data_IF_178900618362
#
_entry.id   IF_178900618362
#
_cell.length_a   1.000
_cell.length_b   1.000
_cell.length_c   1.000
_cell.angle_alpha   90.00
_cell.angle_beta   90.00
_cell.angle_gamma   90.00
#
_symmetry.space_group_name_H-M   'P 1'
#
loop_
_entity.id
_entity.type
_entity.pdbx_description
1 polymer ?
#
# COMPACT_ATOMS: atom_id res chain seq x y z
N UNK A 1 -17.31 67.71 -62.49
CA UNK A 1 -17.74 66.35 -61.43
C UNK A 1 -17.15 65.14 -62.16
N UNK A 2 -15.91 65.19 -61.46
CA UNK A 2 -15.17 63.71 -61.13
C UNK A 2 -15.35 63.13 -59.80
N UNK A 3 -16.31 62.52 -59.54
CA UNK A 3 -16.57 61.88 -58.15
C UNK A 3 -16.31 59.77 -58.46
N UNK A 4 -16.18 59.68 -60.02
CA UNK A 4 -16.41 58.21 -59.80
C UNK A 4 -14.87 57.15 -59.82
N UNK A 5 -13.93 58.06 -60.00
CA UNK A 5 -12.98 56.88 -59.91
C UNK A 5 -12.06 56.53 -58.45
N UNK A 6 -12.76 57.32 -57.41
CA UNK A 6 -12.18 57.07 -56.10
C UNK A 6 -13.26 56.27 -55.26
N UNK A 7 -14.14 55.85 -55.78
CA UNK A 7 -14.89 54.74 -55.33
C UNK A 7 -14.89 52.94 -55.27
N UNK A 8 -14.32 52.84 -56.59
CA UNK A 8 -13.72 51.16 -56.87
C UNK A 8 -12.75 51.22 -56.09
N UNK A 9 -11.63 51.16 -56.20
CA UNK A 9 -10.33 51.76 -55.23
C UNK A 9 -10.87 51.54 -53.73
N UNK A 10 -11.49 51.82 -52.97
CA UNK A 10 -11.58 52.05 -51.80
C UNK A 10 -12.78 51.21 -51.58
N UNK A 11 -13.53 50.39 -52.00
CA UNK A 11 -14.64 49.24 -51.66
C UNK A 11 -13.54 48.13 -51.42
N UNK A 12 -12.34 47.67 -52.45
CA UNK A 12 -11.67 46.72 -53.07
C UNK A 12 -10.59 46.66 -51.56
N UNK A 13 -10.27 47.78 -50.86
CA UNK A 13 -9.07 47.86 -50.05
C UNK A 13 -10.25 47.75 -49.08
N UNK A 14 -11.28 47.86 -48.34
CA UNK A 14 -12.28 47.82 -46.99
C UNK A 14 -12.19 46.29 -47.30
N UNK A 15 -12.93 45.40 -48.44
CA UNK A 15 -13.30 44.10 -48.39
C UNK A 15 -11.74 43.30 -48.41
N UNK A 16 -10.14 43.83 -48.73
CA UNK A 16 -9.11 43.11 -48.33
C UNK A 16 -8.62 43.16 -46.85
N UNK A 17 -8.76 44.56 -46.88
CA UNK A 17 -8.40 44.89 -44.95
C UNK A 17 -9.60 43.66 -44.32
N UNK A 18 -11.05 43.43 -44.46
CA UNK A 18 -11.93 42.58 -44.03
C UNK A 18 -11.39 41.03 -44.15
N UNK A 19 -11.23 40.72 -45.30
CA UNK A 19 -10.44 39.61 -45.45
C UNK A 19 -9.12 39.04 -44.54
N UNK A 20 -7.56 40.22 -44.57
CA UNK A 20 -7.03 39.88 -43.49
C UNK A 20 -7.47 40.19 -41.86
N UNK A 21 -8.21 41.15 -41.79
CA UNK A 21 -8.47 40.92 -40.19
C UNK A 21 -9.61 39.49 -40.10
N UNK A 22 -10.54 39.20 -40.83
CA UNK A 22 -10.94 37.97 -40.61
C UNK A 22 -10.12 36.71 -41.25
N UNK A 23 -9.31 36.57 -41.72
CA UNK A 23 -8.06 35.68 -41.29
C UNK A 23 -7.10 35.82 -40.33
N UNK A 24 -6.67 37.06 -39.65
CA UNK A 24 -5.66 37.19 -38.89
C UNK A 24 -6.77 36.82 -37.02
N UNK A 25 -7.93 36.86 -36.96
CA UNK A 25 -8.83 36.12 -35.88
C UNK A 25 -9.09 35.13 -36.20
N UNK A 26 -9.05 34.35 -37.42
CA UNK A 26 -9.52 32.44 -37.47
C UNK A 26 -7.57 32.03 -37.49
N UNK A 27 -6.39 33.21 -37.59
CA UNK A 27 -5.34 32.44 -37.76
C UNK A 27 -4.20 32.76 -36.09
N UNK A 28 -5.02 32.70 -35.31
CA UNK A 28 -4.30 32.52 -34.03
C UNK A 28 -4.87 30.91 -33.73
N UNK A 29 -4.65 30.10 -34.27
CA UNK A 29 -4.30 28.83 -34.18
C UNK A 29 -4.21 28.44 -32.56
N UNK A 30 -4.80 28.06 -31.79
CA UNK A 30 -4.47 25.88 -32.33
C UNK A 30 -3.61 25.50 -32.15
N UNK A 31 -3.08 25.08 -31.00
CA UNK A 31 -1.72 24.93 -30.41
C UNK A 31 -1.61 25.56 -29.47
N UNK A 32 -1.94 26.05 -28.38
CA UNK A 32 -1.09 25.79 -27.27
C UNK A 32 -2.01 24.54 -26.06
N UNK A 33 -1.21 23.73 -26.46
CA UNK A 33 -1.31 21.98 -25.89
C UNK A 33 -2.55 22.11 -25.24
N UNK A 34 -3.71 21.09 -25.53
CA UNK A 34 -3.81 20.41 -25.01
C UNK A 34 -3.39 19.17 -25.06
N UNK A 35 -2.56 18.92 -23.72
CA UNK A 35 -1.84 17.93 -23.38
C UNK A 35 -2.07 16.72 -23.70
N UNK A 36 -1.85 16.01 -24.97
CA UNK A 36 -2.01 14.89 -24.92
C UNK A 36 -1.06 13.98 -24.32
N UNK A 37 -1.43 14.02 -23.14
CA UNK A 37 -1.58 12.71 -21.83
C UNK A 37 -2.34 12.18 -21.88
N UNK A 38 -2.92 11.01 -21.93
CA UNK A 38 -3.86 9.95 -21.84
C UNK A 38 -4.93 10.31 -21.26
N UNK A 39 -6.06 11.45 -21.80
CA UNK A 39 -6.99 12.47 -21.56
C UNK A 39 -8.48 11.47 -21.01
N UNK A 40 -7.91 10.47 -20.26
CA UNK A 40 -8.68 9.74 -19.31
C UNK A 40 -10.03 10.12 -18.51
N UNK A 41 -9.71 11.72 -18.42
CA UNK A 41 -10.58 12.29 -16.94
C UNK A 41 -11.31 11.70 -16.13
N UNK A 42 -12.22 11.53 -15.77
CA UNK A 42 -13.30 10.97 -14.74
C UNK A 42 -13.58 9.90 -15.82
N UNK A 43 -13.21 8.87 -15.73
CA UNK A 43 -13.42 7.72 -16.72
C UNK A 43 -13.88 6.56 -15.49
N UNK A 44 -15.48 5.74 -15.70
CA UNK A 44 -15.91 4.44 -15.17
C UNK A 44 -15.96 4.12 -16.06
N UNK A 45 -15.06 3.21 -15.97
CA UNK A 45 -15.03 1.72 -16.42
C UNK A 45 -15.92 0.98 -16.12
N UNK A 46 -17.07 0.46 -16.82
CA UNK A 46 -17.86 -0.47 -16.73
C UNK A 46 -17.77 -2.05 -17.41
N UNK A 47 -16.18 -1.73 -17.68
CA UNK A 47 -15.32 -3.33 -17.82
C UNK A 47 -13.76 -3.28 -17.07
N UNK A 48 -13.04 -4.29 -17.54
CA UNK A 48 -11.78 -4.04 -16.67
C UNK A 48 -10.89 -2.96 -17.05
N UNK A 49 -10.43 -2.23 -15.98
CA UNK A 49 -8.90 -1.17 -16.79
C UNK A 49 -7.76 -2.11 -17.20
N UNK A 50 -7.50 -2.08 -18.44
CA UNK A 50 -6.72 -2.86 -18.67
C UNK A 50 -5.74 -1.78 -18.68
N UNK A 51 -4.47 -1.57 -18.59
CA UNK A 51 -3.68 -1.07 -18.08
C UNK A 51 -2.12 -1.17 -19.43
N UNK A 52 -2.29 -2.34 -19.81
CA UNK A 52 -0.96 -2.95 -20.76
C UNK A 52 0.23 -1.89 -21.09
N UNK A 53 1.11 -2.02 -19.83
CA UNK A 53 2.18 -1.45 -19.71
C UNK A 53 2.41 0.08 -19.04
N UNK A 54 1.47 0.26 -19.03
CA UNK A 54 1.00 1.23 -18.33
C UNK A 54 0.78 1.12 -16.62
N UNK A 55 1.39 2.20 -15.53
CA UNK A 55 1.60 1.81 -14.03
C UNK A 55 0.67 3.39 -13.53
N UNK A 56 -0.03 2.82 -12.52
CA UNK A 56 -0.62 3.71 -11.83
C UNK A 56 0.20 4.43 -11.00
N UNK A 57 0.90 5.44 -11.08
CA UNK A 57 1.84 6.40 -10.71
C UNK A 57 1.15 7.59 -9.98
N UNK A 58 2.22 8.18 -8.68
CA UNK A 58 1.53 9.33 -7.86
C UNK A 58 -0.14 9.70 -7.97
N UNK A 59 -0.56 8.58 -7.17
CA UNK A 59 -1.98 8.10 -6.92
C UNK A 59 -1.64 8.15 -4.96
N UNK A 60 -2.79 9.34 -4.94
CA UNK A 60 -2.68 9.56 -3.11
C UNK A 60 -3.02 8.35 -2.56
N UNK A 61 -3.76 7.00 -3.21
CA UNK A 61 -3.77 5.86 -2.74
C UNK A 61 -4.39 5.31 -3.76
N UNK A 62 -4.74 3.84 -3.07
CA UNK A 62 -5.62 2.84 -4.21
C UNK A 62 -6.37 1.87 -3.34
N UNK A 63 -7.81 2.27 -3.58
CA UNK A 63 -8.44 1.30 -2.78
C UNK A 63 -9.14 0.21 -3.64
N UNK A 64 -9.51 -0.90 -2.87
CA UNK A 64 -10.05 -2.30 -3.81
C UNK A 64 -10.97 -2.69 -2.58
N UNK A 65 -12.31 -2.76 -3.69
CA UNK A 65 -13.84 -3.21 -2.72
C UNK A 65 -14.60 -2.16 -2.05
N UNK A 66 -13.43 -0.83 -1.92
CA UNK A 66 -14.40 0.19 -1.47
C UNK A 66 -13.82 1.66 -2.51
N UNK A 67 -15.20 2.46 -2.24
CA UNK A 67 -14.79 4.06 -2.86
C UNK A 67 -14.31 5.07 -1.81
N UNK A 68 -14.04 4.76 -0.63
CA UNK A 68 -13.76 5.14 0.11
C UNK A 68 -12.71 5.14 1.13
N UNK A 69 -11.51 5.41 1.74
CA UNK A 69 -10.55 4.90 2.58
C UNK A 69 -10.67 5.42 4.16
N UNK A 70 -10.85 4.16 4.64
CA UNK A 70 -10.95 4.05 6.23
C UNK A 70 -10.47 5.54 6.97
N UNK A 71 -9.38 5.49 6.19
CA UNK A 71 -8.47 7.03 6.51
C UNK A 71 -7.23 7.67 6.00
N UNK A 72 -7.05 8.82 6.07
CA UNK A 72 -6.22 9.32 4.97
C UNK A 72 -4.63 8.90 5.22
N UNK A 73 -4.62 8.28 6.09
CA UNK A 73 -3.07 7.37 6.49
C UNK A 73 -2.54 6.17 6.00
N UNK A 74 -3.74 5.97 4.95
CA UNK A 74 -3.78 4.78 4.08
C UNK A 74 -3.90 4.95 2.60
N UNK A 75 -2.30 4.26 2.15
CA UNK A 75 -1.85 4.65 0.70
C UNK A 75 -2.64 3.10 0.26
N UNK A 76 -2.78 2.07 0.81
CA UNK A 76 -3.40 0.89 -0.20
C UNK A 76 -4.83 0.51 1.28
N UNK A 77 -5.78 0.23 0.82
CA UNK A 77 -6.63 -0.20 1.45
C UNK A 77 -7.70 -1.46 0.57
N UNK A 78 -7.80 -2.51 1.08
CA UNK A 78 -8.18 -3.85 0.55
C UNK A 78 -9.36 -4.07 1.34
N UNK A 79 -10.51 -3.64 1.15
CA UNK A 79 -12.08 -3.81 1.78
C UNK A 79 -12.95 -4.72 1.11
N UNK A 80 -13.26 -5.90 1.93
CA UNK A 80 -13.83 -7.12 1.35
C UNK A 80 -14.41 -7.95 2.59
N UNK A 81 -15.74 -8.64 2.44
CA UNK A 81 -16.16 -9.69 3.14
C UNK A 81 -15.80 -10.92 2.54
N UNK A 82 -15.29 -11.71 3.69
CA UNK A 82 -14.27 -13.48 2.97
C UNK A 82 -13.93 -13.44 1.82
N UNK A 83 -12.26 -12.55 2.06
CA UNK A 83 -11.69 -12.75 1.49
C UNK A 83 -10.06 -12.27 2.15
N UNK A 84 -9.23 -13.01 1.48
CA UNK A 84 -8.18 -12.37 2.48
C UNK A 84 -7.25 -11.59 1.16
N UNK A 85 -5.98 -10.88 1.69
CA UNK A 85 -5.01 -10.54 1.13
C UNK A 85 -3.55 -11.98 0.72
N UNK A 86 -3.34 -12.61 -0.14
CA UNK A 86 -2.30 -13.56 -0.33
C UNK A 86 -0.88 -12.81 -0.35
N UNK A 87 -0.22 -12.78 0.76
CA UNK A 87 1.26 -12.28 0.47
C UNK A 87 2.59 -12.93 -0.54
N UNK A 88 3.36 -12.75 -0.97
CA UNK A 88 4.58 -13.71 -1.87
C UNK A 88 4.80 -14.85 -0.96
N UNK A 89 4.58 -16.25 -1.67
CA UNK A 89 4.55 -17.49 -1.23
C UNK A 89 6.11 -18.03 -1.30
N UNK A 90 7.10 -18.00 -0.92
CA UNK A 90 8.45 -19.06 -0.97
C UNK A 90 8.50 -20.29 -0.50
N UNK A 91 8.93 -20.83 -1.18
CA UNK A 91 8.88 -22.42 -0.93
C UNK A 91 9.81 -23.11 0.48
N UNK A 92 10.84 -22.01 0.70
CA UNK A 92 12.27 -22.58 1.44
C UNK A 92 12.50 -21.46 2.05
N UNK A 93 13.12 -21.28 3.52
CA UNK A 93 13.84 -20.52 4.25
C UNK A 93 14.90 -19.54 2.93
N UNK A 94 15.68 -20.91 2.52
CA UNK A 94 16.51 -20.43 2.11
C UNK A 94 16.02 -19.20 0.64
N UNK A 95 15.22 -19.35 0.47
CA UNK A 95 14.53 -18.55 -0.79
C UNK A 95 14.36 -16.59 -0.32
N UNK A 96 13.76 -17.27 1.03
CA UNK A 96 13.50 -15.75 1.98
C UNK A 96 14.94 -15.16 2.55
N UNK A 97 15.99 -15.92 2.26
CA UNK A 97 17.11 -15.16 3.16
C UNK A 97 18.21 -14.68 1.46
N UNK A 98 17.58 -15.42 0.75
CA UNK A 98 18.30 -14.95 -0.89
C UNK A 98 17.64 -13.42 -1.18
N UNK A 99 16.43 -13.05 -0.82
CA UNK A 99 15.74 -12.14 -1.07
C UNK A 99 16.81 -10.31 -0.53
N UNK A 100 16.99 -9.36 -1.56
CA UNK A 100 17.64 -8.41 -0.51
C UNK A 100 16.77 -7.67 -0.25
N UNK A 101 16.82 -7.77 1.14
CA UNK A 101 15.66 -7.72 1.73
C UNK A 101 15.91 -5.89 2.52
N UNK A 102 14.41 -5.70 2.87
CA UNK A 102 14.22 -4.05 3.28
C UNK A 102 13.07 -4.35 4.51
N UNK A 103 13.44 -2.91 5.78
CA UNK A 103 12.94 -3.07 6.94
C UNK A 103 11.57 -2.81 6.62
N UNK A 104 10.25 -3.84 6.92
CA UNK A 104 9.21 -3.60 6.61
C UNK A 104 8.66 -4.72 5.55
N UNK A 105 9.46 -5.77 4.55
CA UNK A 105 8.95 -6.63 4.13
C UNK A 105 8.22 -7.89 4.79
N UNK A 106 7.24 -8.08 3.94
CA UNK A 106 6.74 -9.59 4.74
C UNK A 106 6.25 -10.80 3.88
N UNK A 107 6.55 -11.88 4.18
CA UNK A 107 6.32 -12.93 2.86
C UNK A 107 5.83 -14.49 4.09
N UNK A 108 5.34 -15.19 3.37
CA UNK A 108 4.90 -16.88 3.58
C UNK A 108 5.98 -17.68 3.24
N UNK A 109 6.26 -18.14 4.34
CA UNK A 109 7.17 -19.13 3.95
C UNK A 109 6.54 -20.87 4.00
N UNK A 110 6.09 -21.36 3.22
CA UNK A 110 5.54 -22.59 3.02
C UNK A 110 5.99 -23.43 3.64
N UNK A 111 7.15 -24.00 3.55
CA UNK A 111 7.94 -24.98 4.17
C UNK A 111 8.01 -24.74 5.41
N UNK A 112 8.00 -23.63 6.14
CA UNK A 112 7.64 -23.53 7.71
C UNK A 112 6.62 -23.05 7.88
N UNK A 113 5.23 -22.90 7.15
CA UNK A 113 4.16 -22.53 7.38
C UNK A 113 4.12 -21.35 8.37
N UNK A 114 4.51 -19.99 8.17
CA UNK A 114 4.93 -19.19 9.09
C UNK A 114 4.62 -17.75 7.55
N UNK A 115 4.32 -16.73 8.48
CA UNK A 115 4.24 -15.46 7.70
C UNK A 115 5.56 -15.00 8.54
N UNK A 116 6.84 -14.16 7.51
CA UNK A 116 7.92 -13.59 8.11
C UNK A 116 7.83 -11.87 8.01
N UNK A 117 8.49 -10.96 9.29
CA UNK A 117 8.61 -9.69 8.96
C UNK A 117 10.25 -9.18 8.72
N UNK A 118 10.48 -8.41 7.66
CA UNK A 118 12.33 -8.03 7.78
C UNK A 118 12.14 -6.77 8.81
N UNK A 119 13.03 -6.86 10.05
CA UNK A 119 13.11 -6.09 10.64
C UNK A 119 14.49 -6.29 11.23
N UNK A 120 14.98 -4.95 12.08
CA UNK A 120 16.49 -5.02 12.32
C UNK A 120 17.40 -5.97 11.88
N UNK A 121 17.49 -5.69 10.52
CA UNK A 121 18.62 -6.49 9.74
C UNK A 121 18.41 -7.81 9.62
N UNK A 122 17.02 -8.70 10.29
CA UNK A 122 16.85 -10.01 10.01
C UNK A 122 15.10 -10.46 9.75
N UNK A 123 15.01 -11.17 9.56
CA UNK A 123 14.03 -12.01 9.24
C UNK A 123 13.57 -12.68 10.58
N UNK A 124 11.96 -11.92 11.01
CA UNK A 124 11.51 -12.13 12.71
C UNK A 124 10.19 -13.41 12.07
N UNK A 125 10.12 -14.39 12.74
CA UNK A 125 8.72 -15.02 12.31
C UNK A 125 7.41 -14.39 13.26
N UNK A 126 6.58 -14.01 12.34
CA UNK A 126 5.35 -13.25 13.35
C UNK A 126 4.57 -14.64 14.02
N UNK A 127 4.81 -14.78 15.44
CA UNK A 127 4.61 -16.10 16.21
C UNK A 127 3.47 -14.99 17.07
N UNK A 128 2.32 -16.09 17.47
CA UNK A 128 1.58 -15.46 18.78
C UNK A 128 2.35 -16.43 20.17
N UNK A 129 3.31 -16.49 19.83
CA UNK A 129 3.81 -17.14 21.20
C UNK A 129 4.88 -16.48 22.15
N UNK A 130 5.14 -17.21 22.99
CA UNK A 130 5.98 -16.68 24.16
C UNK A 130 7.15 -17.54 23.91
N UNK A 131 8.57 -16.95 23.35
CA UNK A 131 9.53 -17.55 23.88
C UNK A 131 9.79 -18.22 24.82
N UNK A 132 10.08 -19.13 25.15
CA UNK A 132 10.14 -19.56 26.54
C UNK A 132 11.45 -19.79 26.67
N UNK A 133 12.14 -18.72 26.67
CA UNK A 133 13.92 -19.28 27.16
C UNK A 133 14.14 -20.56 28.55
N UNK A 134 14.58 -21.22 27.84
CA UNK A 134 14.19 -22.76 29.24
C UNK A 134 14.70 -22.41 30.40
N UNK A 135 14.04 -22.22 30.93
CA UNK A 135 13.50 -21.52 32.55
C UNK A 135 14.66 -22.52 33.41
N UNK A 136 16.39 -22.85 33.57
CA UNK A 136 16.62 -23.66 34.02
C UNK A 136 16.61 -25.23 33.56
N UNK A 137 18.18 -25.77 33.36
CA UNK A 137 17.99 -27.24 33.25
C UNK A 137 17.97 -28.33 34.00
N UNK A 138 16.47 -27.69 35.44
CA UNK A 138 16.59 -28.41 37.36
C UNK A 138 15.10 -27.84 37.23
N UNK A 139 14.33 -27.22 36.19
CA UNK A 139 13.15 -27.01 36.36
C UNK A 139 11.65 -28.54 36.62
N UNK A 140 11.77 -28.87 37.65
CA UNK A 140 10.65 -29.57 37.53
C UNK A 140 9.46 -29.57 36.99
N UNK A 141 8.41 -29.90 36.22
CA UNK A 141 7.37 -29.79 35.57
C UNK A 141 6.21 -28.56 36.85
N UNK A 142 6.61 -28.85 37.72
CA UNK A 142 5.51 -28.52 39.15
C UNK A 142 6.41 -26.99 39.44
N UNK A 143 7.47 -26.23 39.31
CA UNK A 143 7.90 -25.21 40.01
C UNK A 143 7.51 -23.77 39.70
N UNK A 144 7.14 -23.52 38.23
CA UNK A 144 6.92 -23.07 37.27
C UNK A 144 6.70 -23.27 36.21
N UNK A 145 5.74 -22.87 35.54
CA UNK A 145 4.72 -23.09 34.02
C UNK A 145 4.61 -21.76 33.45
N UNK A 146 5.12 -21.44 32.20
CA UNK A 146 4.68 -20.40 31.19
C UNK A 146 3.85 -20.84 29.87
N UNK A 147 2.75 -20.37 29.97
CA UNK A 147 1.75 -20.72 29.09
C UNK A 147 1.66 -20.01 27.70
N UNK A 148 1.62 -20.58 26.24
CA UNK A 148 1.90 -19.81 25.24
C UNK A 148 0.15 -18.46 25.20
N UNK A 149 -0.29 -18.35 26.45
CA UNK A 149 -1.06 -17.30 26.60
C UNK A 149 -0.30 -15.85 27.66
N UNK A 150 1.09 -16.58 27.60
CA UNK A 150 1.51 -15.55 28.66
C UNK A 150 0.92 -15.35 30.07
N UNK A 151 0.40 -16.66 30.45
CA UNK A 151 0.09 -16.77 32.06
C UNK A 151 1.41 -17.40 32.45
N UNK A 152 2.10 -16.53 33.71
CA UNK A 152 3.01 -17.02 34.45
C UNK A 152 2.26 -18.02 35.64
N UNK A 153 1.97 -18.98 35.46
CA UNK A 153 1.77 -20.14 36.75
C UNK A 153 2.79 -20.50 37.75
N UNK A 154 2.54 -19.97 38.99
CA UNK A 154 3.27 -20.34 40.31
C UNK A 154 2.87 -21.76 40.61
N UNK A 155 3.07 -22.78 40.75
CA UNK A 155 2.74 -24.19 41.66
C UNK A 155 3.26 -23.87 43.34
N UNK A 156 2.53 -24.26 44.18
CA UNK A 156 3.04 -24.25 45.16
C UNK A 156 4.13 -25.48 45.30
N UNK A 157 5.19 -24.68 46.60
CA UNK A 157 5.92 -25.58 47.09
C UNK A 157 5.82 -27.01 47.60
N UNK A 158 6.22 -27.95 47.47
CA UNK A 158 5.77 -29.16 48.56
C UNK A 158 6.92 -30.11 48.83
N UNK A 159 6.54 -31.57 49.29
CA UNK A 159 7.69 -32.07 49.48
C UNK A 159 8.20 -33.13 48.33
N UNK A 160 7.64 -33.03 47.71
CA UNK A 160 8.06 -33.69 45.99
C UNK A 160 8.54 -32.77 44.90
N UNK A 161 7.97 -31.58 45.15
CA UNK A 161 8.24 -30.37 44.24
C UNK A 161 8.72 -29.27 44.76
N UNK A 162 9.95 -28.50 43.83
CA UNK A 162 10.37 -27.06 44.09
C UNK A 162 9.28 -26.08 43.80
N UNK A 163 8.38 -25.39 44.28
CA UNK A 163 7.85 -24.36 43.87
C UNK A 163 8.27 -23.40 44.17
N UNK A 164 7.66 -22.02 44.34
CA UNK A 164 7.94 -20.30 44.33
C UNK A 164 7.27 -20.03 45.75
N UNK A 165 5.44 -20.55 45.31
CA UNK A 165 4.74 -19.97 46.40
C UNK A 165 4.70 -21.23 47.41
N UNK A 166 4.70 -20.74 48.99
CA UNK A 166 4.55 -21.67 49.38
C UNK A 166 2.46 -21.85 50.00
N UNK A 167 2.30 -22.85 50.45
CA UNK A 167 0.74 -22.77 50.64
C UNK A 167 0.54 -22.40 51.72
N UNK A 168 1.40 -22.18 52.49
CA UNK A 168 0.88 -21.28 54.43
C UNK A 168 0.63 -19.52 53.69
N UNK A 169 -0.04 -18.73 54.62
CA UNK A 169 0.07 -17.41 54.56
C UNK A 169 1.30 -16.54 54.13
N UNK A 170 1.57 -15.88 53.27
CA UNK A 170 2.93 -14.99 53.05
C UNK A 170 2.35 -13.85 54.15
N UNK A 171 3.33 -13.36 55.09
CA UNK A 171 3.21 -12.59 55.58
C UNK A 171 4.30 -11.78 55.04
N UNK A 172 4.20 -10.50 54.95
CA UNK A 172 5.36 -9.46 54.64
C UNK A 172 6.50 -9.20 55.87
#
# INVERSE_FOLDING_TARGET
MDKRHKRTNFATKELSIIALVVMALIGNSVFAQQKFGDNLGNHNANKNLLLNSHQLLNTSGIAIGTAVFSSNSVALEISATNKAFLLSRLATNADMLALTAVNGMMVYVTGDSKFYLYQGDTWVPVSTGITVSIPNTSSTANGFTLSTLGILALSPADATNPGIVTTGTQTI
#
